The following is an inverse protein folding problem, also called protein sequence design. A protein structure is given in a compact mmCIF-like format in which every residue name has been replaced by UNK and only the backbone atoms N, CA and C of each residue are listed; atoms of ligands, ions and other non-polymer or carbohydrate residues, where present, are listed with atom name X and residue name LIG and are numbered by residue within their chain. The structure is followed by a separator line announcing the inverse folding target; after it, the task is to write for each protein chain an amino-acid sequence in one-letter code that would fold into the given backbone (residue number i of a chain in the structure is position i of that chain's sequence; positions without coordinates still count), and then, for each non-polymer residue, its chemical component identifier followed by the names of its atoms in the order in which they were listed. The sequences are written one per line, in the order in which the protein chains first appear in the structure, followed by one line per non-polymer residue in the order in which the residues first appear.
data_IF_021921985631
#
_entry.id   IF_021921985631
#
_cell.length_a   1.000
_cell.length_b   1.000
_cell.length_c   1.000
_cell.angle_alpha   90.00
_cell.angle_beta   90.00
_cell.angle_gamma   90.00
#
_symmetry.space_group_name_H-M   'P 1'
#
loop_
_entity.id
_entity.type
_entity.pdbx_description
1 polymer ?
#
# COMPACT_ATOMS: atom_id res chain seq x y z
N UNK A 1 30.87 -0.74 12.27
CA UNK A 1 29.48 -1.74 11.44
C UNK A 1 28.65 -0.91 12.15
N UNK A 2 27.89 -0.20 11.57
CA UNK A 2 27.14 1.56 11.45
C UNK A 2 25.70 1.14 11.98
N UNK A 3 24.64 1.19 12.86
CA UNK A 3 23.94 1.76 13.37
C UNK A 3 23.25 3.04 13.21
N UNK A 4 23.87 4.09 11.99
CA UNK A 4 24.13 5.63 11.87
C UNK A 4 22.50 5.12 11.03
N UNK A 5 21.72 4.07 10.51
CA UNK A 5 20.77 4.65 9.82
C UNK A 5 18.84 4.95 10.17
N UNK A 6 19.13 4.80 11.68
CA UNK A 6 17.86 5.09 12.39
C UNK A 6 17.22 6.44 12.26
N UNK A 7 18.35 7.33 12.58
CA UNK A 7 18.34 9.03 13.14
C UNK A 7 17.53 9.76 11.70
N UNK A 8 17.05 9.36 10.78
CA UNK A 8 16.86 10.09 9.03
C UNK A 8 15.42 9.31 9.02
N UNK A 9 14.72 8.67 9.77
CA UNK A 9 13.98 8.35 9.42
C UNK A 9 12.25 9.63 9.44
N UNK A 10 12.25 9.64 7.99
CA UNK A 10 10.49 10.91 7.82
C UNK A 10 9.91 10.31 9.00
N UNK A 11 9.22 10.93 9.90
CA UNK A 11 8.26 10.66 11.19
C UNK A 11 7.00 11.20 10.20
N UNK A 12 6.26 12.08 9.45
CA UNK A 12 5.12 11.98 8.84
C UNK A 12 5.86 12.67 7.34
N UNK A 13 5.44 10.97 6.95
CA UNK A 13 4.60 11.21 5.82
C UNK A 13 3.81 11.64 4.80
N UNK A 14 4.18 12.88 3.41
CA UNK A 14 3.20 13.54 3.06
C UNK A 14 2.98 13.12 1.53
N UNK A 15 3.06 11.88 1.80
CA UNK A 15 3.30 11.43 0.03
C UNK A 15 2.40 9.66 0.69
N UNK A 16 1.52 9.04 -0.32
CA UNK A 16 0.72 8.05 -0.03
C UNK A 16 0.78 7.23 -1.24
N UNK A 17 0.71 6.07 -1.39
CA UNK A 17 0.51 5.19 -2.23
C UNK A 17 -0.60 5.68 -3.25
N UNK A 18 -0.39 5.77 -4.84
CA UNK A 18 -1.69 6.23 -5.62
C UNK A 18 -1.27 7.67 -5.94
N UNK A 19 -0.22 8.40 -5.36
CA UNK A 19 -0.06 9.83 -5.99
C UNK A 19 0.55 10.22 -7.25
N UNK A 20 0.40 10.68 -7.62
CA UNK A 20 1.30 11.04 -8.91
C UNK A 20 2.19 12.19 -8.33
N UNK A 21 3.48 11.50 -8.96
CA UNK A 21 4.85 12.27 -8.85
C UNK A 21 5.59 12.69 -9.84
N UNK A 22 6.20 13.37 -10.07
CA UNK A 22 7.74 14.07 -10.53
C UNK A 22 9.04 13.44 -10.61
N UNK A 23 9.92 12.71 -11.08
CA UNK A 23 11.33 12.75 -10.82
C UNK A 23 11.88 13.95 -10.69
N UNK A 24 12.99 14.21 -9.61
CA UNK A 24 13.58 15.11 -10.19
C UNK A 24 14.86 15.14 -9.91
N UNK A 25 15.74 13.81 -9.92
CA UNK A 25 17.37 13.26 -9.71
C UNK A 25 16.79 11.76 -10.10
N UNK A 26 18.20 11.87 -10.81
CA UNK A 26 18.19 10.20 -11.12
C UNK A 26 18.38 9.60 -12.81
N UNK A 27 18.09 8.23 -12.97
CA UNK A 27 18.17 8.19 -14.80
C UNK A 27 17.36 8.58 -15.32
N UNK A 28 15.90 8.52 -15.03
CA UNK A 28 14.41 9.01 -15.44
C UNK A 28 14.27 10.58 -14.82
N UNK A 29 15.00 11.50 -15.07
CA UNK A 29 14.45 12.95 -14.49
C UNK A 29 13.57 13.50 -15.52
N UNK A 30 12.79 14.18 -14.51
CA UNK A 30 11.40 15.03 -15.38
C UNK A 30 10.36 13.86 -15.97
N UNK A 31 10.60 12.53 -15.61
CA UNK A 31 9.31 11.33 -16.11
C UNK A 31 8.52 11.63 -14.61
N UNK A 32 6.99 11.57 -14.97
CA UNK A 32 5.55 11.70 -13.76
C UNK A 32 5.50 10.04 -13.98
N UNK A 33 5.10 9.94 -12.62
CA UNK A 33 4.57 8.53 -12.78
C UNK A 33 3.80 8.02 -11.00
N UNK A 34 3.03 7.41 -11.18
CA UNK A 34 2.43 6.94 -9.72
C UNK A 34 2.89 6.03 -9.13
N UNK A 35 2.82 6.33 -7.71
CA UNK A 35 3.21 5.17 -6.65
C UNK A 35 2.78 3.72 -6.60
N UNK A 36 3.19 2.85 -6.38
CA UNK A 36 3.14 1.58 -6.61
C UNK A 36 3.20 1.30 -4.65
N UNK A 37 4.27 1.76 -3.95
CA UNK A 37 4.38 1.72 -2.97
C UNK A 37 5.61 2.34 -1.85
N UNK A 38 4.69 1.96 -0.77
CA UNK A 38 6.11 2.68 0.20
C UNK A 38 6.85 2.19 1.03
N UNK A 39 8.14 1.92 1.06
CA UNK A 39 8.91 1.74 2.30
C UNK A 39 9.51 2.78 3.28
N UNK A 40 8.73 2.86 3.93
CA UNK A 40 9.08 3.89 5.34
C UNK A 40 10.39 3.44 6.41
N UNK A 41 11.16 2.22 6.05
CA UNK A 41 11.86 1.64 7.03
C UNK A 41 12.99 2.46 6.35
N UNK A 42 13.00 2.08 4.91
CA UNK A 42 14.26 3.08 4.51
C UNK A 42 13.72 4.38 3.79
N UNK A 43 12.63 4.89 3.78
CA UNK A 43 12.57 6.09 3.50
C UNK A 43 12.12 5.94 1.73
N UNK A 44 12.01 5.14 1.21
CA UNK A 44 11.85 5.12 -0.07
C UNK A 44 10.85 4.55 -0.72
N UNK A 45 10.50 5.05 -2.10
CA UNK A 45 9.02 5.14 -3.22
C UNK A 45 9.39 4.50 -4.21
N UNK A 46 8.34 3.58 -4.65
CA UNK A 46 8.44 2.82 -6.11
C UNK A 46 7.42 3.58 -6.73
N UNK A 47 7.62 3.69 -7.98
CA UNK A 47 6.87 4.16 -9.01
C UNK A 47 6.92 3.28 -9.95
N UNK A 48 5.95 3.42 -10.52
CA UNK A 48 5.40 2.48 -12.15
C UNK A 48 6.38 2.55 -12.72
N UNK A 49 6.50 1.59 -13.46
CA UNK A 49 7.87 1.75 -15.03
C UNK A 49 9.07 2.32 -14.62
N UNK A 50 9.45 2.76 -13.47
CA UNK A 50 10.78 3.62 -13.54
C UNK A 50 11.69 2.93 -12.45
N UNK A 51 12.75 3.57 -12.85
CA UNK A 51 14.11 2.82 -12.05
C UNK A 51 14.33 1.35 -12.23
N UNK A 52 13.73 0.64 -13.31
CA UNK A 52 13.88 -0.95 -13.82
C UNK A 52 15.20 -1.13 -13.61
N UNK A 53 15.89 -2.07 -13.37
CA UNK A 53 16.85 -3.09 -13.34
C UNK A 53 16.87 -4.33 -13.57
N UNK A 54 17.50 -5.26 -14.44
CA UNK A 54 17.31 -6.50 -14.87
C UNK A 54 18.17 -7.00 -13.92
N UNK A 55 17.42 -8.22 -13.14
CA UNK A 55 17.97 -9.04 -11.87
C UNK A 55 18.24 -10.30 -12.69
N UNK A 56 19.66 -10.61 -12.91
CA UNK A 56 19.39 -12.65 -12.44
C UNK A 56 18.54 -13.33 -11.59
N UNK A 57 17.84 -14.24 -11.91
CA UNK A 57 17.39 -15.16 -10.96
C UNK A 57 18.08 -16.54 -11.49
N UNK A 58 18.30 -17.49 -10.67
CA UNK A 58 18.40 -18.46 -11.04
C UNK A 58 17.72 -19.61 -10.96
N UNK A 59 17.72 -20.39 -11.98
CA UNK A 59 16.80 -21.16 -12.37
C UNK A 59 16.55 -22.02 -11.20
N UNK A 60 14.97 -22.14 -10.77
CA UNK A 60 14.62 -23.59 -9.53
C UNK A 60 13.39 -24.04 -10.32
N UNK A 61 13.17 -24.87 -9.66
CA UNK A 61 11.84 -26.18 -10.05
C UNK A 61 10.37 -25.40 -9.91
N UNK A 62 10.03 -24.51 -11.10
CA UNK A 62 9.14 -23.56 -11.02
C UNK A 62 9.11 -22.23 -11.87
N UNK A 63 10.42 -22.20 -11.98
CA UNK A 63 10.41 -20.93 -12.78
C UNK A 63 11.63 -21.57 -14.61
N UNK A 64 10.25 -21.20 -15.75
CA UNK A 64 10.82 -21.31 -16.94
C UNK A 64 11.60 -20.69 -17.42
N UNK A 65 13.27 -20.62 -17.54
CA UNK A 65 14.03 -20.07 -18.49
C UNK A 65 14.69 -18.99 -17.05
N UNK A 66 15.82 -18.47 -17.80
CA UNK A 66 16.59 -17.81 -16.81
C UNK A 66 16.34 -16.74 -17.44
N UNK A 67 14.94 -15.92 -17.31
CA UNK A 67 14.08 -14.77 -17.01
C UNK A 67 14.90 -13.36 -16.39
N UNK A 68 15.39 -12.40 -17.05
CA UNK A 68 15.99 -11.35 -17.29
C UNK A 68 14.70 -10.65 -16.80
N UNK A 69 14.16 -10.86 -14.98
CA UNK A 69 13.34 -10.13 -15.07
C UNK A 69 13.22 -8.55 -14.22
N UNK A 70 12.92 -7.80 -15.20
CA UNK A 70 12.62 -6.55 -14.98
C UNK A 70 12.11 -6.06 -13.20
N UNK A 71 12.79 -5.80 -12.03
CA UNK A 71 12.01 -5.55 -11.22
C UNK A 71 12.27 -4.01 -11.07
N UNK A 72 11.03 -3.43 -10.81
CA UNK A 72 11.33 -1.51 -10.43
C UNK A 72 12.67 -1.39 -8.92
N UNK A 73 13.59 -0.97 -9.28
CA UNK A 73 14.71 -0.90 -8.38
C UNK A 73 14.21 0.14 -7.34
N UNK A 74 14.84 -0.37 -6.31
CA UNK A 74 14.83 1.07 -5.19
C UNK A 74 15.04 2.35 -5.39
N UNK A 75 14.03 3.42 -6.16
CA UNK A 75 14.79 5.24 -5.70
C UNK A 75 15.52 5.37 -3.71
N UNK A 76 16.62 5.93 -4.22
CA UNK A 76 16.81 6.40 -2.93
C UNK A 76 15.68 7.73 -2.78
N UNK A 77 16.03 8.44 -1.63
CA UNK A 77 15.10 9.40 -1.41
C UNK A 77 15.13 10.99 -2.07
N UNK A 78 15.28 11.43 -3.39
CA UNK A 78 15.74 12.08 -4.07
C UNK A 78 14.49 12.57 -5.14
N UNK A 79 13.63 12.20 -5.16
CA UNK A 79 11.93 12.45 -5.92
C UNK A 79 11.66 13.32 -4.94
N UNK A 80 12.14 14.75 -4.85
CA UNK A 80 11.43 15.92 -4.09
C UNK A 80 10.06 15.71 -5.42
N UNK A 81 9.02 15.48 -4.56
CA UNK A 81 7.72 15.21 -5.59
C UNK A 81 6.96 16.99 -5.52
N UNK A 82 7.44 17.24 -6.84
CA UNK A 82 6.54 18.74 -7.89
C UNK A 82 5.53 17.62 -7.49
N UNK A 83 4.65 18.36 -6.65
CA UNK A 83 2.89 17.85 -6.65
C UNK A 83 2.40 19.10 -8.05
N UNK A 84 1.80 18.30 -8.75
CA UNK A 84 1.99 18.97 -10.38
C UNK A 84 1.10 20.47 -10.41
N UNK A 85 1.67 20.98 -11.20
CA UNK A 85 1.01 22.31 -11.80
C UNK A 85 -0.11 22.62 -11.47
N UNK A 86 -0.34 23.50 -10.07
CA UNK A 86 -1.54 24.10 -9.64
C UNK A 86 -1.25 25.14 -8.77
N UNK A 87 -1.84 26.25 -8.17
CA UNK A 87 -1.62 27.29 -7.40
C UNK A 87 -1.95 26.88 -6.39
N UNK A 88 -1.23 27.42 -5.10
CA UNK A 88 -1.24 27.12 -3.46
C UNK A 88 -2.81 27.27 -3.18
N UNK A 89 -3.15 26.16 -3.15
CA UNK A 89 -5.23 26.28 -2.23
C UNK A 89 -5.37 24.75 -2.70
N UNK A 90 -5.23 24.17 -3.57
CA UNK A 90 -5.68 22.48 -4.02
C UNK A 90 -5.91 21.99 -3.14
N UNK A 91 -7.07 20.98 -2.71
CA UNK A 91 -6.82 19.84 -1.04
C UNK A 91 -6.75 18.80 -2.47
N UNK A 92 -6.23 18.03 -1.97
CA UNK A 92 -5.44 16.98 -2.78
C UNK A 92 -6.63 15.69 -1.91
N UNK A 93 -7.62 15.13 -2.41
CA UNK A 93 -8.18 13.72 -1.58
C UNK A 93 -7.57 12.90 -1.55
N UNK A 94 -7.41 11.63 -0.67
CA UNK A 94 -6.81 10.83 -0.62
C UNK A 94 -7.09 9.91 -1.68
N UNK A 95 -5.92 8.70 -1.84
CA UNK A 95 -6.27 8.29 -2.89
C UNK A 95 -6.81 6.60 -2.87
N UNK A 96 -7.93 6.27 -3.74
CA UNK A 96 -8.82 5.06 -3.40
C UNK A 96 -8.17 3.85 -3.15
N UNK A 97 -6.63 3.56 -3.73
CA UNK A 97 -6.05 2.80 -3.60
C UNK A 97 -5.90 2.28 -2.50
N UNK A 98 -5.98 3.59 -1.14
CA UNK A 98 -6.23 3.29 0.42
C UNK A 98 -6.74 2.74 0.73
N UNK A 99 -8.12 2.51 0.44
CA UNK A 99 -9.52 2.15 0.87
C UNK A 99 -9.78 0.45 0.58
N UNK A 100 -8.75 0.26 -0.41
CA UNK A 100 -9.38 -1.34 -0.89
C UNK A 100 -7.94 -2.26 0.43
N UNK A 101 -8.61 -3.35 0.33
CA UNK A 101 -7.70 -4.31 1.15
C UNK A 101 -6.86 -4.95 0.40
N UNK A 102 -5.14 -5.12 0.72
CA UNK A 102 -4.32 -5.75 -0.51
C UNK A 102 -4.68 -7.06 -0.42
N UNK A 103 -5.30 -8.03 0.43
CA UNK A 103 -6.18 -9.14 0.32
C UNK A 103 -7.61 -8.87 0.35
N UNK A 104 -8.14 -9.63 -0.30
CA UNK A 104 -9.24 -9.52 -0.33
C UNK A 104 -10.13 -10.46 0.78
N UNK A 105 -11.29 -10.47 1.30
CA UNK A 105 -12.40 -11.69 2.43
C UNK A 105 -12.68 -12.33 1.82
N UNK A 106 -12.29 -13.78 1.87
CA UNK A 106 -13.31 -14.45 1.19
C UNK A 106 -14.65 -14.23 1.91
N UNK A 107 -15.36 -14.28 0.96
CA UNK A 107 -17.29 -14.22 0.55
C UNK A 107 -17.72 -15.82 1.31
N UNK A 108 -16.95 -16.60 0.96
CA UNK A 108 -17.85 -17.70 1.45
C UNK A 108 -17.81 -17.88 3.02
N UNK A 109 -18.10 -18.39 3.62
CA UNK A 109 -18.30 -19.12 4.96
C UNK A 109 -18.02 -19.75 5.37
N UNK A 110 -16.50 -19.77 5.88
CA UNK A 110 -15.75 -21.15 7.17
C UNK A 110 -16.80 -21.92 7.24
N UNK A 111 -16.58 -23.24 7.41
CA UNK A 111 -16.98 -24.39 8.83
C UNK A 111 -17.41 -24.12 10.01
N UNK A 112 -16.77 -22.67 10.63
CA UNK A 112 -16.45 -22.74 11.70
C UNK A 112 -17.26 -20.91 12.05
N UNK A 113 -17.36 -20.49 10.63
CA UNK A 113 -18.25 -18.74 10.55
C UNK A 113 -20.25 -18.91 11.22
N UNK A 114 -20.14 -18.41 11.89
CA UNK A 114 -21.95 -18.05 12.07
C UNK A 114 -21.96 -17.34 10.76
N UNK A 115 -23.75 -17.70 10.64
CA UNK A 115 -24.02 -17.40 9.31
C UNK A 115 -25.08 -15.89 9.95
N UNK A 116 -24.66 -15.07 9.35
CA UNK A 116 -25.06 -13.59 9.15
C UNK A 116 -26.67 -13.77 10.43
N UNK A 117 -27.18 -14.33 9.56
CA UNK A 117 -28.82 -14.24 9.71
C UNK A 117 -28.90 -14.43 11.25
N UNK A 118 -28.22 -14.93 12.22
CA UNK A 118 -27.92 -15.90 13.16
C UNK A 118 -27.29 -14.70 14.25
N UNK A 119 -26.52 -14.29 13.23
CA UNK A 119 -25.80 -12.90 14.06
C UNK A 119 -26.82 -11.57 14.31
N UNK A 120 -26.83 -10.98 13.33
CA UNK A 120 -27.87 -9.91 13.51
C UNK A 120 -29.14 -10.35 14.08
N UNK A 121 -29.81 -11.84 14.21
CA UNK A 121 -30.89 -12.02 15.21
C UNK A 121 -30.97 -11.11 16.40
N UNK A 122 -31.45 -10.48 16.65
CA UNK A 122 -31.72 -9.75 18.54
C UNK A 122 -32.25 -10.51 19.19
N UNK A 123 -31.56 -11.27 19.88
CA UNK A 123 -32.20 -12.23 20.84
C UNK A 123 -32.93 -11.54 21.95
N UNK A 124 -32.44 -10.23 22.46
CA UNK A 124 -32.29 -9.44 23.44
C UNK A 124 -33.11 -7.87 23.30
N UNK A 125 -34.19 -7.86 23.90
CA UNK A 125 -35.01 -6.18 23.76
C UNK A 125 -35.33 -6.11 24.91
N UNK A 126 -34.48 -5.04 25.27
CA UNK A 126 -34.61 -4.20 26.63
C UNK A 126 -35.93 -3.59 27.53
N UNK A 127 -36.98 -3.17 26.22
CA UNK A 127 -38.14 -2.32 26.59
C UNK A 127 -38.81 -3.18 26.90
N UNK A 128 -38.95 -4.25 26.29
CA UNK A 128 -40.18 -5.93 25.76
C UNK A 128 -40.01 -6.77 26.80
N UNK A 129 -39.27 -6.51 27.60
CA UNK A 129 -38.43 -7.60 28.35
C UNK A 129 -38.07 -9.45 27.83
N UNK A 130 -38.34 -8.88 26.22
CA UNK A 130 -37.56 -10.21 25.27
C UNK A 130 -36.11 -10.42 25.59
N UNK A 131 -35.68 -11.68 26.12
CA UNK A 131 -34.59 -12.62 26.03
C UNK A 131 -34.12 -12.16 27.73
N UNK A 132 -34.98 -11.87 28.96
CA UNK A 132 -34.64 -11.92 30.11
C UNK A 132 -35.30 -13.27 30.86
N UNK A 133 -34.03 -14.36 31.37
CA UNK A 133 -34.45 -15.59 31.85
C UNK A 133 -34.96 -14.77 33.20
N UNK A 134 -36.52 -15.40 33.50
CA UNK A 134 -36.94 -15.49 35.21
C UNK A 134 -35.65 -15.61 36.03
N UNK A 135 -35.24 -15.02 36.85
CA UNK A 135 -34.63 -15.28 38.48
C UNK A 135 -35.30 -15.79 39.12
#
# INVERSE_FOLDING_TARGET
MGWRAAEKLIRRWKVLSGDNVMIIRGKDKGETGTIKGIIRSQNRVIVEGKNLVKKHIKQGQGHEGASLQSKPQFMPPMCKVSRGIGASGSIIPQPEILKIRTTPRPTVLGPKDTPMDLVLEKTYNAKTGRGMPEL
#
